data_IF_050080211573
#
_entry.id   IF_050080211573
#
_cell.length_a   1.000
_cell.length_b   1.000
_cell.length_c   1.000
_cell.angle_alpha   90.00
_cell.angle_beta   90.00
_cell.angle_gamma   90.00
#
_symmetry.space_group_name_H-M   'P 1'
#
loop_
_entity.id
_entity.type
_entity.pdbx_description
1 polymer ?
#
# COMPACT_ATOMS: atom_id res chain seq x y z
N UNK A 1 -3.89 -16.47 -33.21
CA UNK A 1 -4.90 -16.79 -31.56
C UNK A 1 -4.83 -15.38 -30.91
N UNK A 2 -5.94 -14.52 -31.16
CA UNK A 2 -6.04 -13.23 -30.63
C UNK A 2 -5.29 -12.97 -29.23
N UNK A 3 -4.35 -11.65 -29.28
CA UNK A 3 -4.17 -11.46 -27.93
C UNK A 3 -5.69 -11.17 -26.95
N UNK A 4 -5.49 -12.40 -26.11
CA UNK A 4 -7.25 -11.96 -25.35
C UNK A 4 -7.22 -9.87 -25.06
N UNK A 5 -7.62 -9.21 -25.80
CA UNK A 5 -8.06 -7.75 -25.83
C UNK A 5 -8.77 -7.74 -24.57
N UNK A 6 -7.81 -7.12 -23.38
CA UNK A 6 -8.55 -6.82 -21.83
C UNK A 6 -8.91 -5.86 -22.13
N UNK A 7 -10.48 -6.28 -22.49
CA UNK A 7 -11.73 -4.80 -23.09
C UNK A 7 -11.04 -3.41 -22.40
N UNK A 8 -10.94 -2.26 -22.85
CA UNK A 8 -10.57 -0.86 -22.02
C UNK A 8 -11.87 -1.01 -21.04
N UNK A 9 -12.12 -1.11 -20.17
CA UNK A 9 -12.71 -0.56 -18.72
C UNK A 9 -12.52 -1.39 -17.84
N UNK A 10 -12.07 -2.82 -17.85
CA UNK A 10 -11.40 -3.50 -16.48
C UNK A 10 -10.25 -3.31 -15.93
N UNK A 11 -10.22 -3.28 -14.47
CA UNK A 11 -9.32 -2.75 -13.56
C UNK A 11 -8.06 -3.45 -13.91
N UNK A 12 -7.80 -4.50 -14.29
CA UNK A 12 -6.38 -5.00 -14.95
C UNK A 12 -6.08 -4.47 -16.05
N UNK A 13 -6.89 -3.68 -16.86
CA UNK A 13 -6.32 -2.37 -18.20
C UNK A 13 -5.84 -1.60 -17.51
N UNK A 14 -6.17 -1.25 -16.63
CA UNK A 14 -6.24 -0.15 -16.12
C UNK A 14 -4.20 -0.12 -15.39
N UNK A 15 -4.28 -0.78 -14.54
CA UNK A 15 -2.63 -1.12 -14.19
C UNK A 15 -1.60 -1.40 -14.93
N UNK A 16 -1.92 -2.42 -16.21
CA UNK A 16 -1.35 -2.92 -17.52
C UNK A 16 -0.90 -1.83 -18.30
N UNK A 17 -1.79 -0.38 -18.15
CA UNK A 17 -1.48 0.92 -18.94
C UNK A 17 -0.63 1.66 -18.35
N UNK A 18 -0.46 1.43 -17.42
CA UNK A 18 1.02 2.31 -16.39
C UNK A 18 2.12 1.02 -16.55
N UNK A 19 2.31 -0.15 -17.42
CA UNK A 19 3.25 -1.08 -17.34
C UNK A 19 3.35 -1.58 -16.66
N UNK A 20 2.70 -2.12 -15.12
CA UNK A 20 3.03 -2.73 -14.52
C UNK A 20 1.77 -4.24 -14.87
N UNK A 21 2.40 -5.56 -14.50
CA UNK A 21 1.60 -6.53 -14.16
C UNK A 21 0.93 -6.82 -13.05
N UNK A 22 -0.17 -7.48 -13.43
CA UNK A 22 -1.12 -7.43 -11.63
C UNK A 22 -1.02 -9.08 -11.69
N UNK A 23 0.33 -8.92 -10.53
CA UNK A 23 0.52 -10.24 -9.51
C UNK A 23 -0.59 -10.55 -8.75
N UNK A 24 -1.41 -9.82 -7.55
CA UNK A 24 -2.33 -9.89 -6.82
C UNK A 24 -3.64 -10.04 -7.49
N UNK A 25 -4.70 -11.13 -6.74
CA UNK A 25 -5.81 -11.09 -7.29
C UNK A 25 -6.82 -10.47 -6.05
N UNK A 26 -7.40 -9.31 -7.15
CA UNK A 26 -8.27 -8.46 -6.27
C UNK A 26 -9.36 -8.90 -5.48
N UNK A 27 -9.00 -9.51 -4.54
CA UNK A 27 -10.00 -10.67 -3.09
C UNK A 27 -10.73 -9.13 -2.48
N UNK A 28 -10.04 -7.92 -2.62
CA UNK A 28 -10.77 -7.33 -1.10
C UNK A 28 -11.51 -6.44 -1.67
N UNK A 29 -13.20 -7.11 -1.05
CA UNK A 29 -14.31 -6.35 -1.00
C UNK A 29 -14.42 -5.13 -0.41
N UNK A 30 -15.45 -4.09 -0.75
CA UNK A 30 -15.75 -2.67 -0.03
C UNK A 30 -15.57 -3.12 1.50
N UNK A 31 -16.23 -4.44 1.65
CA UNK A 31 -16.44 -4.66 3.52
C UNK A 31 -15.57 -4.81 4.21
N UNK A 32 -14.40 -5.82 3.35
CA UNK A 32 -13.21 -6.08 3.80
C UNK A 32 -11.89 -5.36 4.07
N UNK A 33 -11.90 -3.63 2.77
CA UNK A 33 -11.41 -2.72 2.68
C UNK A 33 -11.94 -2.14 4.02
N UNK A 34 -13.03 -1.85 4.59
CA UNK A 34 -13.63 -1.07 5.11
C UNK A 34 -12.77 -1.73 6.90
N UNK A 35 -13.02 -3.03 7.40
CA UNK A 35 -12.63 -3.87 8.22
C UNK A 35 -11.39 -3.50 8.03
N UNK A 36 -10.45 -3.28 7.56
CA UNK A 36 -8.72 -3.20 7.56
C UNK A 36 -8.69 -1.62 7.73
N UNK A 37 -9.33 -0.57 7.10
CA UNK A 37 -9.31 0.52 7.83
C UNK A 37 -10.15 1.15 9.18
N UNK A 38 -11.10 0.54 9.88
CA UNK A 38 -11.30 0.20 11.30
C UNK A 38 -10.55 -0.24 11.92
N UNK A 39 -9.49 -1.48 11.65
CA UNK A 39 -8.27 -2.14 12.16
C UNK A 39 -7.76 -1.40 12.91
N UNK A 40 -6.91 -0.12 11.34
CA UNK A 40 -6.03 0.27 11.57
C UNK A 40 -6.20 1.53 12.55
N UNK A 41 -7.18 2.09 12.90
CA UNK A 41 -7.70 4.03 13.42
C UNK A 41 -8.52 3.34 14.11
N UNK A 42 -8.37 2.34 15.13
CA UNK A 42 -8.70 2.33 16.49
C UNK A 42 -9.01 3.00 16.85
N UNK A 43 -10.30 3.54 17.49
CA UNK A 43 -10.57 4.72 19.00
C UNK A 43 -9.87 5.22 19.66
N UNK A 44 -8.68 4.11 20.22
CA UNK A 44 -8.24 4.33 21.16
C UNK A 44 -6.60 5.56 20.97
N UNK A 45 -5.98 5.29 19.69
CA UNK A 45 -5.00 6.59 20.07
C UNK A 45 -5.66 7.85 19.89
N UNK A 46 -6.87 7.91 19.32
CA UNK A 46 -7.17 9.70 18.81
C UNK A 46 -7.90 9.90 19.88
N UNK A 47 -8.76 9.40 21.04
CA UNK A 47 -9.27 9.69 22.48
C UNK A 47 -8.28 9.66 23.28
N UNK A 48 -7.83 8.49 23.85
CA UNK A 48 -7.16 8.75 24.70
C UNK A 48 -5.90 9.75 25.11
N UNK A 49 -4.95 9.75 23.85
CA UNK A 49 -3.95 10.53 24.12
C UNK A 49 -4.25 11.83 23.60
N UNK A 50 -4.97 12.21 22.72
CA UNK A 50 -5.09 13.47 22.12
C UNK A 50 -6.42 14.49 23.06
N UNK A 51 -7.32 13.33 23.55
CA UNK A 51 -8.39 14.31 23.87
C UNK A 51 -7.60 14.81 25.85
N UNK A 52 -6.68 14.25 26.20
CA UNK A 52 -6.37 14.42 27.35
C UNK A 52 -5.29 15.56 27.38
N UNK A 53 -4.21 15.51 26.00
CA UNK A 53 -3.72 16.66 25.70
C UNK A 53 -4.10 17.57 25.55
N UNK A 54 -5.32 17.83 24.58
CA UNK A 54 -6.37 18.98 24.31
C UNK A 54 -6.62 19.80 25.17
N UNK A 55 -7.13 19.15 26.09
CA UNK A 55 -8.13 19.52 27.60
C UNK A 55 -7.10 20.18 28.52
N UNK A 56 -5.87 20.06 28.65
CA UNK A 56 -5.06 19.68 29.63
C UNK A 56 -3.87 21.52 29.04
N UNK A 57 -4.25 21.29 27.74
CA UNK A 57 -3.48 22.51 27.25
C UNK A 57 -4.16 23.61 26.61
N UNK A 58 -5.60 22.98 25.48
CA UNK A 58 -6.58 24.35 25.35
C UNK A 58 -7.69 24.64 26.10
N UNK A 59 -7.81 23.67 26.90
CA UNK A 59 -9.17 23.74 28.19
C UNK A 59 -10.41 23.35 27.60
N UNK A 60 -11.57 22.99 28.01
CA UNK A 60 -12.54 22.75 27.91
C UNK A 60 -13.15 22.99 26.34
N UNK A 61 -13.05 24.30 25.52
CA UNK A 61 -13.26 24.60 24.48
C UNK A 61 -12.58 24.18 23.24
N UNK A 62 -11.59 23.08 23.19
CA UNK A 62 -10.41 22.43 22.84
C UNK A 62 -12.04 21.15 21.79
N UNK A 63 -13.35 20.72 22.30
CA UNK A 63 -14.27 20.25 21.78
C UNK A 63 -14.36 20.90 20.64
N UNK A 64 -14.16 21.96 20.05
CA UNK A 64 -14.90 22.59 18.70
C UNK A 64 -13.80 22.36 17.67
N UNK A 65 -12.36 21.64 18.20
CA UNK A 65 -11.23 21.74 16.95
C UNK A 65 -11.58 20.20 16.45
N UNK A 66 -12.43 19.16 17.22
CA UNK A 66 -12.59 18.06 16.63
C UNK A 66 -13.54 17.95 15.46
N UNK A 67 -14.61 19.00 15.44
CA UNK A 67 -15.35 19.04 14.47
C UNK A 67 -14.74 19.94 12.79
N UNK A 68 -13.89 20.93 13.51
CA UNK A 68 -12.95 21.24 12.28
C UNK A 68 -11.86 20.58 11.45
N UNK A 69 -11.13 19.72 12.68
CA UNK A 69 -10.27 18.32 12.04
C UNK A 69 -11.25 17.59 11.22
N UNK A 70 -12.26 17.06 11.72
CA UNK A 70 -13.15 16.35 11.11
C UNK A 70 -13.19 16.61 9.43
N UNK A 71 -13.79 18.00 9.21
CA UNK A 71 -13.94 18.70 8.39
C UNK A 71 -12.77 18.68 6.98
N UNK A 72 -11.79 19.36 7.70
CA UNK A 72 -10.44 19.04 6.71
C UNK A 72 -10.02 17.73 6.06
N UNK A 73 -10.19 16.76 7.51
CA UNK A 73 -9.85 15.37 7.31
C UNK A 73 -10.69 14.93 6.15
N UNK A 74 -11.95 15.40 5.93
CA UNK A 74 -13.31 15.23 4.73
C UNK A 74 -12.63 15.88 3.68
N UNK A 75 -12.38 16.80 3.49
CA UNK A 75 -12.12 17.42 2.11
C UNK A 75 -10.64 16.47 1.80
N UNK A 76 -9.17 16.34 2.74
CA UNK A 76 -8.23 16.00 2.13
C UNK A 76 -8.55 14.28 1.96
N UNK A 77 -9.55 13.37 2.38
CA UNK A 77 -10.73 12.21 1.73
C UNK A 77 -10.63 12.18 0.27
N UNK A 78 -11.66 13.68 0.31
CA UNK A 78 -12.14 13.77 -1.19
C UNK A 78 -10.89 14.03 -2.04
N UNK A 79 -9.63 14.50 -1.99
CA UNK A 79 -8.95 14.66 -2.44
C UNK A 79 -8.15 13.36 -2.88
N UNK A 80 -8.21 12.51 -1.99
CA UNK A 80 -7.47 10.98 -2.23
C UNK A 80 -8.78 10.25 -3.11
N UNK A 81 -9.71 10.69 -2.93
CA UNK A 81 -10.75 9.56 -3.83
C UNK A 81 -10.26 9.80 -5.10
N UNK A 82 -10.04 10.76 -5.40
CA UNK A 82 -10.10 11.54 -6.84
C UNK A 82 -8.69 11.11 -7.31
N UNK A 83 -7.71 11.22 -6.83
CA UNK A 83 -6.75 10.48 -6.72
C UNK A 83 -6.11 9.18 -7.33
N UNK A 84 -7.35 7.94 -6.54
CA UNK A 84 -7.24 6.77 -6.17
C UNK A 84 -8.23 6.36 -7.35
N UNK A 85 -9.18 7.08 -7.99
CA UNK A 85 -9.58 6.65 -9.17
C UNK A 85 -8.98 7.08 -10.52
N UNK A 86 -8.03 7.89 -10.54
CA UNK A 86 -6.98 7.87 -11.82
C UNK A 86 -5.73 7.56 -11.61
N UNK A 87 -5.26 7.41 -10.73
CA UNK A 87 -4.08 6.71 -10.36
C UNK A 87 -3.99 5.43 -9.82
N UNK A 88 -4.81 4.05 -10.26
CA UNK A 88 -4.77 2.73 -9.44
C UNK A 88 -3.46 2.13 -8.93
N UNK A 89 -2.43 2.90 -8.27
CA UNK A 89 -0.97 1.75 -8.46
C UNK A 89 -0.56 1.60 -6.89
N UNK A 90 -0.52 0.74 -6.13
CA UNK A 90 0.15 0.06 -5.27
C UNK A 90 1.60 1.30 -4.73
N UNK A 91 1.16 1.38 -3.55
CA UNK A 91 1.99 2.34 -3.07
C UNK A 91 1.66 3.81 -3.29
N UNK A 92 0.50 4.36 -3.75
CA UNK A 92 -0.58 5.55 -3.44
C UNK A 92 0.69 7.01 -3.63
N UNK A 93 0.70 7.37 -1.83
CA UNK A 93 1.35 8.39 -1.67
C UNK A 93 2.81 8.46 -2.58
N UNK A 94 3.56 7.81 -2.88
CA UNK A 94 5.16 7.82 -3.36
C UNK A 94 4.56 7.80 -4.91
N UNK A 95 3.79 7.25 -5.51
CA UNK A 95 3.29 7.08 -6.66
C UNK A 95 2.62 8.36 -7.33
N UNK A 96 1.86 8.84 -6.36
CA UNK A 96 1.21 9.63 -6.99
C UNK A 96 2.03 10.84 -6.77
N UNK A 97 2.63 11.25 -5.74
CA UNK A 97 3.95 12.55 -5.76
C UNK A 97 4.71 12.62 -6.79
N UNK A 98 5.59 11.34 -7.02
CA UNK A 98 6.47 10.90 -8.10
C UNK A 98 5.71 11.19 -9.68
N UNK A 99 4.66 11.37 -10.14
CA UNK A 99 4.27 11.76 -10.88
C UNK A 99 3.31 12.93 -11.43
N UNK A 100 2.93 13.26 -10.06
CA UNK A 100 2.12 14.80 -10.08
C UNK A 100 3.06 15.83 -10.10
N UNK A 101 4.11 15.57 -9.16
CA UNK A 101 5.55 16.70 -9.41
C UNK A 101 6.92 15.98 -9.86
N UNK A 102 6.92 14.91 -9.69
CA UNK A 102 8.44 14.49 -10.23
C UNK A 102 8.93 13.46 -9.49
N UNK A 103 10.14 12.70 -9.79
CA UNK A 103 10.63 11.51 -9.21
C UNK A 103 11.16 11.88 -7.89
N UNK A 104 11.79 13.07 -7.93
CA UNK A 104 12.61 13.66 -6.20
C UNK A 104 11.40 13.78 -5.41
N UNK A 105 10.35 14.90 -5.84
CA UNK A 105 9.37 14.60 -4.74
C UNK A 105 8.95 13.59 -4.28
N UNK A 106 8.46 12.24 -5.17
CA UNK A 106 8.37 10.99 -4.69
C UNK A 106 8.88 10.61 -3.66
N UNK A 107 10.27 10.64 -3.38
CA UNK A 107 11.55 9.72 -2.75
C UNK A 107 10.99 11.04 -1.44
N UNK A 108 10.87 11.69 -1.52
CA UNK A 108 10.79 12.73 -0.45
C UNK A 108 9.72 12.38 0.25
N UNK A 109 8.03 12.58 -0.32
CA UNK A 109 7.22 11.77 0.20
C UNK A 109 7.21 10.35 0.87
N UNK A 110 7.97 9.42 0.18
CA UNK A 110 8.04 8.29 0.49
C UNK A 110 8.90 8.13 1.97
N UNK A 111 10.03 8.91 1.79
CA UNK A 111 11.04 8.94 3.06
C UNK A 111 10.61 9.76 4.39
N UNK A 112 9.09 10.57 4.39
CA UNK A 112 8.63 11.15 5.27
C UNK A 112 7.16 10.01 5.89
N UNK A 113 6.87 9.14 4.41
CA UNK A 113 5.88 8.35 4.96
C UNK A 113 7.12 7.19 6.29
N UNK A 114 7.68 6.50 5.83
CA UNK A 114 8.52 5.55 6.76
C UNK A 114 8.93 6.86 7.58
N UNK A 115 9.26 7.76 7.91
CA UNK A 115 9.73 8.28 9.28
C UNK A 115 8.69 8.53 9.94
N UNK A 116 7.32 8.85 9.19
CA UNK A 116 6.17 9.11 10.21
C UNK A 116 5.61 7.37 10.83
N UNK A 117 5.65 6.07 10.12
CA UNK A 117 5.49 5.10 10.70
C UNK A 117 6.23 4.45 12.02
N UNK A 118 8.01 5.12 11.48
CA UNK A 118 8.58 4.45 12.73
C UNK A 118 8.73 5.38 14.05
N UNK A 119 8.49 7.03 13.74
CA UNK A 119 7.93 7.51 15.12
C UNK A 119 6.40 7.41 15.66
N UNK A 120 5.59 7.15 14.56
CA UNK A 120 4.20 6.98 15.24
C UNK A 120 4.26 5.81 15.86
N UNK A 121 4.53 4.51 15.53
CA UNK A 121 4.26 3.39 16.13
C UNK A 121 4.99 3.22 17.12
N UNK A 122 6.25 3.95 17.52
CA UNK A 122 6.95 3.85 18.77
C UNK A 122 6.51 4.92 20.09
N UNK A 123 5.97 5.79 19.25
CA UNK A 123 5.15 6.91 19.98
C UNK A 123 3.73 6.35 20.90
N UNK A 124 3.13 5.64 20.12
CA UNK A 124 1.74 4.85 20.70
C UNK A 124 2.41 4.02 21.32
N UNK A 125 3.57 3.06 21.27
CA UNK A 125 3.85 2.26 21.90
C UNK A 125 4.68 2.21 23.90
N UNK A 126 5.30 4.06 23.47
CA UNK A 126 5.67 4.70 24.89
C UNK A 126 4.73 5.48 25.54
N UNK A 127 3.89 5.82 25.00
CA UNK A 127 2.77 7.07 25.32
C UNK A 127 1.19 6.04 26.20
N UNK A 128 1.01 5.36 25.15
CA UNK A 128 -0.20 4.38 25.58
C UNK A 128 -0.02 2.90 25.67
N UNK A 129 0.26 2.31 25.33
CA UNK A 129 0.69 1.25 25.57
C UNK A 129 1.46 0.31 26.72
N UNK A 130 2.56 1.37 26.88
CA UNK A 130 3.69 0.91 28.07
C UNK A 130 2.97 1.26 29.12
N UNK A 131 2.26 2.59 29.54
CA UNK A 131 1.58 3.11 30.68
C UNK A 131 0.79 2.16 30.92
N UNK A 132 -0.34 1.67 30.43
CA UNK A 132 -1.39 0.83 30.37
C UNK A 132 -1.10 -0.55 30.43
N UNK A 133 -0.27 -1.13 29.87
CA UNK A 133 0.83 -2.23 30.70
C UNK A 133 0.80 -2.38 32.20
N UNK A 134 1.88 -1.60 32.30
CA UNK A 134 2.69 -1.28 33.79
C UNK A 134 1.59 -1.31 34.90
N UNK A 135 0.03 -0.05 34.39
CA UNK A 135 -0.94 -0.15 35.47
C UNK A 135 -1.79 -1.69 35.69
N UNK A 136 -1.90 -2.54 34.56
CA UNK A 136 -2.22 -3.77 34.86
C UNK A 136 -1.44 -5.12 35.78
N UNK A 137 -0.65 -4.21 35.48
CA UNK A 137 0.57 -5.57 36.32
C UNK A 137 0.92 -4.59 37.73
N UNK A 138 0.39 -3.56 38.21
CA UNK A 138 0.80 -2.89 38.91
C UNK A 138 2.02 -2.03 39.91
N UNK A 139 3.08 -2.17 38.33
CA UNK A 139 3.83 -1.46 37.77
C UNK A 139 4.19 -0.19 38.56
N UNK A 140 5.11 0.63 38.73
CA UNK A 140 5.52 1.60 39.06
C UNK A 140 5.10 2.70 37.27
N UNK A 141 4.55 3.29 37.44
CA UNK A 141 4.57 3.81 35.97
C UNK A 141 5.25 5.47 36.02
N UNK A 142 5.54 5.39 36.82
CA UNK A 142 6.43 7.07 37.05
C UNK A 142 7.88 6.91 36.53
N UNK A 143 8.72 5.72 36.36
CA UNK A 143 9.58 5.57 35.73
C UNK A 143 10.17 5.34 34.63
N UNK A 144 10.38 6.23 34.01
CA UNK A 144 10.55 6.56 32.13
C UNK A 144 11.51 5.25 31.93
N UNK A 145 12.10 4.58 32.55
CA UNK A 145 13.32 3.77 32.16
C UNK A 145 12.41 2.24 32.04
N UNK A 146 11.54 1.93 32.64
CA UNK A 146 10.89 0.72 32.76
C UNK A 146 9.29 1.30 31.66
N UNK A 147 8.83 2.39 31.54
CA UNK A 147 8.22 2.51 30.27
C UNK A 147 8.77 2.10 28.89
N UNK A 148 10.50 2.75 29.02
CA UNK A 148 11.18 2.44 27.53
C UNK A 148 11.52 1.45 27.28
N UNK A 149 11.73 0.82 28.48
CA UNK A 149 12.24 -1.08 28.65
C UNK A 149 10.45 -1.96 27.66
N UNK A 150 9.37 -1.52 28.39
CA UNK A 150 7.75 -2.04 28.27
C UNK A 150 8.27 -1.75 26.48
N UNK A 151 8.46 -0.51 26.12
CA UNK A 151 8.30 -0.01 24.89
C UNK A 151 8.78 -0.50 23.52
N UNK A 152 10.52 -0.94 24.00
CA UNK A 152 11.35 -1.38 23.37
C UNK A 152 11.10 -2.66 22.88
N UNK A 153 10.41 -3.73 24.11
CA UNK A 153 10.01 -4.85 23.99
C UNK A 153 8.87 -5.22 23.17
N UNK A 154 7.74 -4.02 23.02
CA UNK A 154 7.16 -4.65 22.06
C UNK A 154 7.07 -4.60 21.10
N UNK A 155 8.39 -3.41 20.92
CA UNK A 155 8.31 -2.99 19.03
C UNK A 155 9.20 -4.27 18.81
N UNK A 156 9.96 -4.78 19.33
CA UNK A 156 11.28 -5.90 19.04
C UNK A 156 9.94 -7.60 18.87
N UNK A 157 8.69 -7.19 20.37
CA UNK A 157 8.03 -8.34 19.33
C UNK A 157 7.08 -8.21 18.60
N UNK A 158 6.69 -7.20 17.98
CA UNK A 158 5.92 -6.89 17.11
C UNK A 158 6.76 -6.94 15.20
N UNK A 159 7.62 -6.38 15.13
CA UNK A 159 9.13 -6.88 14.56
C UNK A 159 9.10 -7.83 14.10
N UNK A 160 9.48 -9.05 15.50
CA UNK A 160 9.44 -10.49 15.48
C UNK A 160 8.46 -11.37 14.61
N UNK A 161 7.45 -10.59 15.29
CA UNK A 161 5.98 -11.18 14.58
C UNK A 161 6.30 -10.80 12.88
N UNK A 162 6.54 -10.04 12.92
CA UNK A 162 6.68 -9.27 11.20
C UNK A 162 7.50 -10.63 10.28
N UNK A 163 8.88 -10.46 11.33
CA UNK A 163 9.53 -11.40 10.31
C UNK A 163 9.65 -12.66 10.20
N UNK A 164 8.88 -13.10 11.25
CA UNK A 164 8.16 -14.56 11.18
C UNK A 164 7.23 -14.82 9.97
N UNK A 165 6.36 -13.80 10.14
CA UNK A 165 5.02 -14.03 8.83
C UNK A 165 5.77 -13.96 7.48
N UNK A 166 6.69 -13.15 7.08
CA UNK A 166 7.43 -13.05 5.80
C UNK A 166 7.88 -14.43 5.46
N UNK A 167 8.81 -14.93 6.36
CA UNK A 167 9.38 -16.45 6.29
C UNK A 167 8.89 -17.48 6.61
N UNK A 168 7.24 -17.41 6.74
CA UNK A 168 6.53 -18.46 6.42
C UNK A 168 6.23 -18.52 5.37
N UNK A 169 6.77 -20.08 4.98
CA UNK A 169 6.30 -20.54 3.56
C UNK A 169 4.65 -20.83 3.15
N UNK A 170 4.37 -20.37 2.18
CA UNK A 170 2.71 -20.90 1.87
C UNK A 170 2.71 -21.68 1.83
N UNK A 171 2.27 -22.62 3.39
CA UNK A 171 1.38 -23.76 3.45
C UNK A 171 1.02 -24.16 4.80
N UNK A 172 1.23 -23.32 5.58
CA UNK A 172 1.40 -23.69 6.62
C UNK A 172 -0.48 -23.43 7.73
N UNK A 173 -1.44 -22.60 6.74
CA UNK A 173 -2.97 -22.26 6.95
C UNK A 173 -3.57 -23.64 6.20
N UNK A 174 -4.00 -24.39 7.18
CA UNK A 174 -4.52 -25.78 6.58
C UNK A 174 -6.12 -24.63 6.26
N UNK A 175 -6.28 -24.57 4.51
CA UNK A 175 -7.60 -23.85 4.29
C UNK A 175 -8.10 -25.22 4.09
N UNK A 176 -9.74 -25.42 4.73
CA UNK A 176 -10.56 -26.70 4.44
C UNK A 176 -10.85 -27.34 3.08
N UNK A 177 -10.18 -28.46 2.76
CA UNK A 177 -9.87 -28.58 1.20
C UNK A 177 -12.12 -28.64 0.41
N UNK A 178 -11.83 -27.75 -0.34
CA UNK A 178 -12.88 -27.32 -1.26
C UNK A 178 -12.98 -28.88 -1.92
N UNK A 179 -14.36 -29.05 -2.10
CA UNK A 179 -14.93 -30.63 -2.65
C UNK A 179 -14.43 -30.39 -3.97
N UNK A 180 -13.32 -31.06 -4.64
CA UNK A 180 -12.71 -31.44 -5.45
C UNK A 180 -14.06 -31.93 -7.01
N UNK A 181 -15.03 -30.90 -7.47
CA UNK A 181 -16.18 -30.87 -8.82
C UNK A 181 -15.03 -32.04 -9.42
N UNK A 182 -15.53 -33.21 -9.62
CA UNK A 182 -15.24 -34.29 -10.60
C UNK A 182 -16.15 -33.97 -12.31
N UNK A 183 -14.81 -33.01 -12.95
CA UNK A 183 -15.49 -32.52 -14.27
C UNK A 183 -14.92 -33.87 -15.34
N UNK A 184 -15.96 -34.55 -16.66
CA UNK A 184 -15.62 -35.45 -17.13
C UNK A 184 -14.37 -34.82 -18.14
N UNK A 185 -14.08 -36.61 -18.37
CA UNK A 185 -12.67 -36.23 -19.15
C UNK A 185 -13.16 -36.41 -21.31
N UNK A 186 -12.57 -35.38 -21.39
CA UNK A 186 -13.47 -34.43 -22.89
C UNK A 186 -12.94 -33.24 -23.50
N UNK A 187 -10.94 -32.94 -23.61
CA UNK A 187 -10.44 -32.18 -24.53
C UNK A 187 -9.52 -32.89 -25.18
N UNK A 188 -9.75 -32.94 -26.30
CA UNK A 188 -8.65 -33.19 -27.04
C UNK A 188 -6.82 -32.76 -26.94
N UNK A 189 -6.20 -33.17 -27.26
CA UNK A 189 -4.90 -32.60 -26.62
C UNK A 189 -4.16 -31.94 -28.16
N UNK A 190 -3.78 -30.90 -28.27
CA UNK A 190 -3.27 -30.15 -29.64
C UNK A 190 -1.88 -30.55 -29.55
N UNK A 191 -0.85 -31.55 -30.22
CA UNK A 191 0.45 -31.52 -30.43
C UNK A 191 0.76 -30.40 -31.13
N UNK A 192 1.77 -29.58 -30.70
CA UNK A 192 2.07 -28.47 -31.58
C UNK A 192 3.74 -28.30 -31.15
N UNK A 193 4.54 -29.00 -31.74
CA UNK A 193 6.21 -28.95 -31.34
C UNK A 193 6.54 -27.57 -32.06
N UNK A 194 7.11 -26.60 -31.06
CA UNK A 194 8.41 -25.75 -31.31
C UNK A 194 8.96 -25.36 -30.08
N UNK A 195 10.10 -25.21 -30.67
CA UNK A 195 11.32 -25.47 -29.37
C UNK A 195 11.68 -24.44 -28.77
N UNK A 196 11.36 -24.35 -27.23
CA UNK A 196 12.45 -23.74 -26.21
C UNK A 196 13.90 -24.01 -26.75
N UNK A 197 14.42 -22.40 -26.74
CA UNK A 197 15.72 -22.36 -26.43
C UNK A 197 16.31 -22.29 -24.96
N UNK A 198 17.46 -23.08 -24.72
CA UNK A 198 17.81 -23.52 -23.53
C UNK A 198 18.82 -22.42 -23.16
N UNK A 199 19.06 -21.86 -22.58
CA UNK A 199 19.72 -20.87 -21.57
C UNK A 199 21.16 -20.66 -22.04
N UNK A 200 21.52 -19.71 -21.92
CA UNK A 200 23.30 -18.75 -21.45
C UNK A 200 23.39 -17.40 -20.83
N UNK A 201 24.57 -17.05 -20.48
CA UNK A 201 24.64 -16.33 -19.10
C UNK A 201 25.17 -15.25 -19.28
N UNK A 202 25.38 -14.27 -17.95
CA UNK A 202 26.52 -13.22 -17.93
C UNK A 202 25.96 -12.10 -18.37
N UNK A 203 26.09 -11.23 -16.97
CA UNK A 203 26.89 -9.57 -17.32
C UNK A 203 25.58 -8.78 -16.94
N UNK A 204 26.23 -7.69 -16.01
CA UNK A 204 26.00 -6.86 -15.45
C UNK A 204 24.49 -5.90 -15.43
N UNK A 205 24.41 -5.41 -14.26
CA UNK A 205 23.67 -3.97 -13.93
C UNK A 205 24.13 -3.23 -14.81
N UNK A 206 23.35 -2.46 -15.40
CA UNK A 206 23.35 -1.06 -15.76
C UNK A 206 21.81 -0.46 -16.64
N UNK A 207 21.02 -1.14 -16.42
CA UNK A 207 19.77 -0.58 -17.42
C UNK A 207 18.95 -0.27 -16.50
N UNK A 208 19.10 0.13 -15.27
CA UNK A 208 17.90 0.66 -14.34
C UNK A 208 18.05 2.01 -14.48
N UNK A 209 18.57 2.80 -15.47
CA UNK A 209 18.77 4.37 -15.62
C UNK A 209 18.54 4.93 -17.21
N UNK A 210 18.13 4.26 -17.65
CA UNK A 210 17.32 5.06 -19.24
C UNK A 210 15.89 5.79 -19.07
N UNK A 211 16.50 7.06 -18.98
CA UNK A 211 15.64 8.18 -18.88
C UNK A 211 14.83 8.13 -20.19
N UNK A 212 13.36 8.44 -19.78
CA UNK A 212 12.67 8.44 -21.56
C UNK A 212 12.60 8.77 -22.33
N UNK A 213 12.67 9.31 -23.01
CA UNK A 213 13.39 9.72 -24.48
C UNK A 213 11.88 10.62 -25.20
N UNK A 214 11.68 11.86 -25.63
CA UNK A 214 10.34 12.25 -25.51
C UNK A 214 10.05 12.02 -27.42
N UNK A 215 9.27 11.58 -27.24
CA UNK A 215 8.33 11.53 -28.57
C UNK A 215 8.44 12.67 -29.62
N UNK A 216 9.14 12.66 -30.62
CA UNK A 216 9.60 13.54 -31.39
C UNK A 216 8.03 13.30 -32.38
N UNK A 217 7.25 14.51 -31.92
CA UNK A 217 6.06 14.55 -33.23
C UNK A 217 6.82 15.26 -34.42
N UNK A 218 6.73 14.49 -35.71
CA UNK A 218 6.95 14.56 -36.76
C UNK A 218 6.87 14.19 -38.49
N UNK A 219 5.61 14.57 -38.43
CA UNK A 219 5.40 14.37 -39.85
C UNK A 219 4.15 13.81 -40.15
N UNK A 220 3.16 14.78 -40.14
CA UNK A 220 1.81 15.30 -40.53
C UNK A 220 2.40 15.77 -41.96
N UNK A 221 1.78 14.70 -42.68
CA UNK A 221 1.99 14.33 -44.14
C UNK A 221 0.47 14.76 -45.10
N UNK A 222 0.26 15.79 -45.62
CA UNK A 222 -1.19 16.36 -46.75
C UNK A 222 -0.99 17.40 -47.39
N UNK A 223 -0.94 17.15 -48.39
CA UNK A 223 -1.48 16.54 -50.09
C UNK A 223 -0.53 17.18 -50.91
N UNK A 224 -0.53 16.70 -51.86
CA UNK A 224 -0.17 16.80 -53.77
C UNK A 224 -0.40 15.82 -54.62
N UNK A 225 -1.04 16.04 -55.41
CA UNK A 225 -0.96 15.70 -56.83
C UNK A 225 -1.86 14.21 -57.51
N UNK A 226 -3.16 14.55 -57.50
CA UNK A 226 -4.16 14.37 -58.90
C UNK A 226 -3.75 15.13 -59.88
N UNK A 227 -3.17 14.03 -61.45
CA UNK A 227 -2.99 15.59 -62.42
C UNK A 227 -3.09 14.16 -63.59
N UNK A 228 -4.10 13.99 -64.71
CA UNK A 228 -3.98 13.45 -65.93
C UNK A 228 -4.80 11.82 -64.98
#
# INVERSE_FOLDING_TARGET
MSAGQIAPGTEEGAVNEFGYRQELKRVLRLFAVFSVAFSIISITTGIFLNFGFAITHLGPASIWLWPVAAVGQTLVALIFAELATRIPLAGANYQWAARLVGPRYGYVVGSLGIMYSAVGISGILYLAASPLLATVFGWNVENPRLLLFIAVVLIVAAFGINLISINSPPGSTTSPSSPRSSEPSGWPRRSSSSGWPRAAPTGTESAFWARPRPCRVSRCGTPSSLRR
#
